data_IF_791012206498
#
_entry.id   IF_791012206498
#
_cell.length_a   1.000
_cell.length_b   1.000
_cell.length_c   1.000
_cell.angle_alpha   90.00
_cell.angle_beta   90.00
_cell.angle_gamma   90.00
#
_symmetry.space_group_name_H-M   'P 1'
#
loop_
_entity.id
_entity.type
_entity.pdbx_description
1 polymer ?
#
# COMPACT_ATOMS: atom_id res chain seq x y z
N UNK A 1 7.16 -2.97 10.11
CA UNK A 1 7.20 -2.64 8.56
C UNK A 1 8.53 -2.57 7.52
N UNK A 2 9.15 -1.45 8.19
CA UNK A 2 10.53 -1.24 7.35
C UNK A 2 11.85 -2.48 7.51
N UNK A 3 11.63 -3.45 8.03
CA UNK A 3 11.93 -4.51 8.46
C UNK A 3 12.28 -5.74 7.54
N UNK A 4 10.47 -5.58 7.20
CA UNK A 4 10.16 -6.29 6.41
C UNK A 4 9.99 -6.39 4.89
N UNK A 5 10.56 -5.38 4.54
CA UNK A 5 10.52 -4.90 2.79
C UNK A 5 12.02 -4.53 2.88
N UNK A 6 13.19 -5.15 3.52
CA UNK A 6 14.21 -4.52 3.88
C UNK A 6 14.73 -4.50 2.00
N UNK A 7 14.26 -5.45 1.00
CA UNK A 7 14.33 -5.15 -0.69
C UNK A 7 14.28 -3.93 -1.22
N UNK A 8 13.05 -2.94 -0.26
CA UNK A 8 12.15 -1.80 -0.61
C UNK A 8 12.53 -0.74 0.54
N UNK A 9 12.75 0.25 -0.72
CA UNK A 9 12.64 2.11 0.32
C UNK A 9 11.34 1.87 0.88
N UNK A 10 10.54 2.21 2.04
CA UNK A 10 9.23 2.38 2.16
C UNK A 10 9.40 3.49 3.20
N UNK A 11 8.61 4.27 2.76
CA UNK A 11 8.45 5.54 3.66
C UNK A 11 7.16 4.90 4.49
N UNK A 12 6.03 5.43 5.21
CA UNK A 12 4.93 5.94 6.56
C UNK A 12 4.82 7.56 6.00
N UNK A 13 2.97 7.30 5.51
CA UNK A 13 2.36 8.48 5.58
C UNK A 13 2.39 9.40 7.20
N UNK A 14 3.25 8.71 7.99
CA UNK A 14 3.69 9.84 9.69
C UNK A 14 4.70 10.10 9.30
N UNK A 15 5.94 9.42 8.79
CA UNK A 15 7.30 9.80 8.46
C UNK A 15 7.70 10.99 7.76
N UNK A 16 6.25 10.76 6.55
CA UNK A 16 6.33 12.22 5.08
C UNK A 16 5.49 13.15 5.65
N UNK A 17 5.00 13.08 7.12
CA UNK A 17 3.82 14.40 7.81
C UNK A 17 2.54 14.87 6.61
N UNK A 18 2.10 13.22 6.49
CA UNK A 18 0.72 13.38 5.17
C UNK A 18 -0.10 12.71 6.28
N UNK A 19 -0.25 12.64 7.83
CA UNK A 19 -1.43 12.32 8.66
C UNK A 19 -2.70 13.59 8.50
N UNK A 20 -3.21 12.88 8.33
CA UNK A 20 -4.96 13.76 8.40
C UNK A 20 -5.19 14.11 6.51
N UNK A 21 -4.56 13.89 5.34
CA UNK A 21 -4.65 13.76 4.08
C UNK A 21 -5.68 13.03 3.47
N UNK A 22 -6.50 13.71 3.29
CA UNK A 22 -8.18 12.65 2.41
C UNK A 22 -6.87 11.72 1.58
N UNK A 23 -7.64 10.03 1.51
CA UNK A 23 -7.00 9.29 0.13
C UNK A 23 -7.57 9.49 -0.89
N UNK A 24 -8.05 10.13 -1.50
CA UNK A 24 -7.71 10.70 -2.87
C UNK A 24 -6.34 12.07 -3.16
N UNK A 25 -6.30 12.83 -2.49
CA UNK A 25 -4.92 13.55 -2.09
C UNK A 25 -3.97 12.69 -2.18
N UNK A 26 -3.98 11.75 -0.77
CA UNK A 26 -2.84 10.89 -0.54
C UNK A 26 -2.48 10.30 -1.82
N UNK A 27 -3.54 8.97 -2.49
CA UNK A 27 -3.22 8.43 -3.49
C UNK A 27 -2.04 9.32 -4.76
N UNK A 28 -2.91 11.17 -5.09
CA UNK A 28 -2.04 11.79 -5.67
C UNK A 28 -1.03 11.93 -5.64
N UNK A 29 -0.75 12.32 -4.64
CA UNK A 29 1.10 12.57 -4.01
C UNK A 29 1.72 11.13 -4.32
N UNK A 30 1.25 9.78 -3.45
CA UNK A 30 1.88 8.28 -3.39
C UNK A 30 2.60 7.92 -4.99
N UNK A 31 1.53 8.82 -5.72
CA UNK A 31 1.81 8.30 -7.34
C UNK A 31 3.14 9.34 -8.09
N UNK A 32 2.82 10.54 -7.51
CA UNK A 32 4.53 11.45 -8.02
C UNK A 32 5.71 10.78 -7.26
N UNK A 33 5.47 10.52 -6.48
CA UNK A 33 6.52 9.89 -5.82
C UNK A 33 7.65 8.21 -5.04
N UNK A 34 6.03 7.36 -5.32
CA UNK A 34 6.48 6.81 -5.25
C UNK A 34 5.79 5.07 -6.16
N UNK A 35 6.45 3.73 -6.64
CA UNK A 35 5.96 2.77 -7.27
C UNK A 35 4.79 2.18 -6.85
N UNK A 36 4.51 1.96 -5.83
CA UNK A 36 3.26 1.67 -4.85
C UNK A 36 3.13 1.87 -3.67
N UNK A 37 1.70 1.86 -3.05
CA UNK A 37 0.82 2.48 -2.01
C UNK A 37 0.37 0.97 -1.35
N UNK A 38 0.78 0.46 -0.25
CA UNK A 38 0.18 -0.15 0.72
C UNK A 38 -0.55 0.20 1.60
N UNK A 39 -1.84 -0.15 1.58
CA UNK A 39 -3.24 0.07 2.76
C UNK A 39 -4.20 -0.94 3.44
N UNK A 40 -4.02 -0.87 4.61
CA UNK A 40 -5.29 -1.68 5.29
C UNK A 40 -6.69 -1.16 5.20
N UNK A 41 -7.19 0.24 4.58
CA UNK A 41 -8.18 1.13 4.52
C UNK A 41 -9.01 0.46 2.91
N UNK A 42 -10.01 -0.66 3.21
CA UNK A 42 -11.00 -1.66 2.70
C UNK A 42 -11.90 -0.45 2.25
N UNK A 43 -11.68 0.83 2.87
CA UNK A 43 -12.61 1.28 1.43
C UNK A 43 -11.88 2.12 0.43
N UNK A 44 -10.67 2.17 0.47
CA UNK A 44 -10.02 2.48 -0.80
C UNK A 44 -10.63 1.88 -2.08
N UNK A 45 -10.72 0.78 -2.49
CA UNK A 45 -11.36 -0.05 -3.66
C UNK A 45 -12.69 0.73 -4.05
N UNK A 46 -13.24 1.25 -2.85
CA UNK A 46 -14.89 2.01 -3.63
C UNK A 46 -14.55 3.75 -3.89
N UNK A 47 -12.99 4.00 -3.91
CA UNK A 47 -12.75 5.37 -4.49
C UNK A 47 -13.09 5.20 -5.93
N UNK A 48 -13.75 6.47 -6.15
CA UNK A 48 -13.59 6.44 -7.93
C UNK A 48 -12.46 7.09 -8.80
N UNK A 49 -11.57 7.24 -7.55
CA UNK A 49 -9.91 8.14 -8.33
C UNK A 49 -9.08 6.91 -8.30
N UNK A 50 -9.54 5.57 -8.22
CA UNK A 50 -8.56 4.40 -8.41
C UNK A 50 -8.47 3.94 -10.00
N UNK A 51 -9.77 4.44 -10.58
CA UNK A 51 -9.64 4.24 -12.39
C UNK A 51 -8.26 5.23 -12.73
N UNK A 52 -7.60 4.89 -13.31
CA UNK A 52 -6.71 5.67 -14.71
C UNK A 52 -5.10 5.98 -13.86
N UNK A 53 -5.17 5.34 -12.45
CA UNK A 53 -3.63 6.13 -11.56
C UNK A 53 -2.81 5.03 -12.21
N UNK A 54 -1.72 5.06 -12.34
CA UNK A 54 -0.48 4.75 -12.54
C UNK A 54 0.55 4.21 -11.69
N UNK A 55 0.52 4.63 -10.02
CA UNK A 55 0.61 3.67 -8.84
C UNK A 55 -0.12 2.47 -8.58
N UNK A 56 0.87 1.31 -8.39
CA UNK A 56 0.40 0.13 -8.11
C UNK A 56 -0.15 0.20 -6.55
N UNK A 57 -1.13 -0.27 -6.22
CA UNK A 57 -2.21 -0.34 -4.98
C UNK A 57 -2.34 -1.51 -4.47
N UNK A 58 -1.29 -2.12 -3.11
CA UNK A 58 -1.53 -3.30 -2.76
C UNK A 58 -2.66 -3.10 -0.87
N UNK A 59 -4.18 -3.63 -1.27
CA UNK A 59 -4.89 -3.49 -0.14
C UNK A 59 -4.99 -4.33 0.76
N UNK A 60 -4.25 -4.56 1.74
CA UNK A 60 -4.07 -5.90 3.07
C UNK A 60 -5.56 -6.13 3.68
N UNK A 61 -5.64 -6.97 3.79
CA UNK A 61 -7.20 -7.48 5.02
C UNK A 61 -6.98 -6.98 6.52
N UNK A 62 -5.72 -6.87 6.80
CA UNK A 62 -5.43 -6.58 8.82
C UNK A 62 -4.83 -5.08 8.49
N UNK A 63 -4.64 -4.35 9.80
CA UNK A 63 -3.93 -3.64 10.31
C UNK A 63 -3.14 -3.92 11.61
N UNK A 64 -3.42 -5.12 12.07
CA UNK A 64 -2.17 -6.18 13.19
C UNK A 64 -0.88 -5.85 12.61
N UNK A 65 -0.14 -5.35 13.41
CA UNK A 65 1.43 -5.04 13.28
C UNK A 65 1.81 -6.38 12.98
N UNK A 66 1.43 -7.59 14.39
CA UNK A 66 1.91 -8.75 14.59
C UNK A 66 1.66 -9.63 13.52
N UNK A 67 0.15 -9.64 12.88
CA UNK A 67 -0.29 -10.65 11.81
C UNK A 67 0.77 -10.45 10.19
N UNK A 68 0.58 -8.74 10.09
CA UNK A 68 1.60 -8.02 9.01
C UNK A 68 2.64 -8.73 8.91
N UNK A 69 3.31 -8.97 9.82
CA UNK A 69 4.71 -9.12 10.42
C UNK A 69 5.04 -10.74 9.84
N UNK A 70 3.91 -11.36 10.65
CA UNK A 70 3.54 -13.05 10.23
C UNK A 70 3.97 -12.71 8.91
N UNK A 71 2.96 -12.22 8.03
CA UNK A 71 3.07 -12.39 6.55
C UNK A 71 4.14 -11.71 5.71
N UNK A 72 5.11 -11.68 5.99
CA UNK A 72 6.25 -11.22 5.27
C UNK A 72 6.54 -11.52 4.15
N UNK A 73 6.29 -12.32 3.60
CA UNK A 73 6.70 -13.45 3.06
C UNK A 73 5.67 -13.76 1.50
N UNK A 74 4.35 -13.34 2.12
CA UNK A 74 3.03 -13.02 1.51
C UNK A 74 3.05 -11.58 0.82
N UNK A 75 3.69 -10.73 1.65
CA UNK A 75 3.82 -9.14 0.93
C UNK A 75 4.71 -9.14 -0.09
N UNK A 76 5.75 -9.82 0.60
CA UNK A 76 6.94 -9.74 -0.41
C UNK A 76 6.49 -10.37 -1.97
N UNK A 77 5.89 -11.40 -1.95
CA UNK A 77 5.70 -12.27 -3.14
C UNK A 77 4.66 -11.48 -4.05
N UNK A 78 3.64 -10.93 -3.49
CA UNK A 78 2.92 -9.70 -3.94
C UNK A 78 2.74 -8.53 -4.21
N UNK A 79 4.14 -7.85 -3.57
CA UNK A 79 5.00 -6.89 -4.04
C UNK A 79 5.50 -7.03 -5.31
N UNK A 80 6.44 -8.29 -5.83
CA UNK A 80 7.75 -8.48 -6.85
C UNK A 80 6.27 -8.72 -7.73
N UNK A 81 4.91 -9.34 -7.58
CA UNK A 81 3.84 -9.68 -8.69
C UNK A 81 2.91 -8.24 -9.45
N UNK A 82 2.95 -7.59 -8.24
CA UNK A 82 1.94 -6.76 -9.07
C UNK A 82 2.65 -5.64 -9.80
N UNK A 83 1.93 -4.96 -10.54
CA UNK A 83 2.41 -4.33 -11.34
C UNK A 83 1.89 -2.75 -11.39
N UNK A 84 2.71 -2.14 -12.47
CA UNK A 84 2.07 -0.21 -12.44
C UNK A 84 0.76 -0.87 -12.37
N UNK A 85 -0.34 0.32 -12.20
CA UNK A 85 -1.41 0.67 -12.50
C UNK A 85 -2.39 -0.66 -12.03
N UNK A 86 -1.92 -1.39 -11.77
CA UNK A 86 -3.01 -2.19 -10.80
C UNK A 86 -3.29 -2.27 -9.25
N UNK A 87 -4.97 -2.57 -8.81
CA UNK A 87 -5.05 -2.53 -7.64
C UNK A 87 -5.18 -4.23 -7.50
N UNK A 88 -4.37 -4.70 -6.08
CA UNK A 88 -4.43 -6.03 -5.97
C UNK A 88 -4.68 -6.14 -4.28
N UNK A 89 -5.73 -6.72 -3.77
CA UNK A 89 -6.03 -7.47 -2.63
C UNK A 89 -5.05 -8.58 -1.80
N UNK A 90 -5.03 -8.69 -0.79
CA UNK A 90 -3.74 -9.26 0.18
C UNK A 90 -4.91 -9.79 1.50
N UNK A 91 -4.78 -11.12 1.42
CA UNK A 91 -5.55 -11.70 2.69
C UNK A 91 -4.26 -12.12 3.81
N UNK A 92 -4.10 -11.20 5.09
CA UNK A 92 -3.64 -11.40 5.98
C UNK A 92 -4.02 -12.83 6.30
N UNK A 93 -3.70 -13.80 7.08
CA UNK A 93 -4.38 -14.72 7.78
C UNK A 93 -4.24 -14.40 9.55
#
# INVERSE_FOLDING_TARGET
MHRLLSSHSCSTVQELGWGGIKNGDLLQRAEGEFDLFITSDQNIRYQQNLAGRHIAILEISSNDISRIEAAGALIEEALEEIQPDEFRQLTIP
#
